data_IF_912256515048
#
_entry.id   IF_912256515048
#
_cell.length_a   1.000
_cell.length_b   1.000
_cell.length_c   1.000
_cell.angle_alpha   90.00
_cell.angle_beta   90.00
_cell.angle_gamma   90.00
#
_symmetry.space_group_name_H-M   'P 1'
#
loop_
_entity.id
_entity.type
_entity.pdbx_description
1 polymer ?
#
# COMPACT_ATOMS: atom_id res chain seq x y z
N UNK A 1 12.63 8.99 -11.52
CA UNK A 1 12.62 8.39 -10.64
C UNK A 1 13.54 7.76 -9.73
N UNK A 2 14.07 8.28 -8.97
CA UNK A 2 15.53 7.05 -8.66
C UNK A 2 15.22 6.14 -7.88
N UNK A 3 15.80 5.03 -8.20
CA UNK A 3 16.33 3.71 -7.24
C UNK A 3 17.35 3.32 -6.73
N UNK A 4 17.39 3.04 -5.59
CA UNK A 4 18.23 2.45 -4.94
C UNK A 4 18.20 0.70 -4.60
N UNK A 5 19.60 0.07 -4.52
CA UNK A 5 19.02 -1.18 -4.12
C UNK A 5 20.62 -1.64 -3.02
N UNK A 6 20.14 -2.32 -2.42
CA UNK A 6 20.84 -2.80 -1.70
C UNK A 6 21.35 -4.32 -1.40
N UNK A 7 22.49 -5.06 -1.85
CA UNK A 7 22.53 -6.36 -1.72
C UNK A 7 23.61 -6.85 -0.53
N UNK A 8 23.69 -5.99 0.58
CA UNK A 8 24.27 -6.54 1.87
C UNK A 8 23.40 -6.34 3.05
N UNK A 9 22.21 -6.39 3.17
CA UNK A 9 20.98 -6.27 3.92
C UNK A 9 21.16 -4.60 4.65
N UNK A 10 21.04 -3.72 3.52
CA UNK A 10 21.32 -2.46 4.13
C UNK A 10 22.33 -1.88 4.28
N UNK A 11 23.37 -2.30 4.29
CA UNK A 11 24.52 -1.54 5.02
C UNK A 11 25.32 -0.45 4.28
N UNK A 12 24.79 -0.76 2.42
CA UNK A 12 25.28 0.16 1.43
C UNK A 12 24.19 0.15 0.41
N UNK A 13 23.72 1.08 -0.32
CA UNK A 13 22.84 1.77 -1.12
C UNK A 13 23.83 2.24 -2.57
N UNK A 14 23.30 1.09 -3.80
CA UNK A 14 23.78 1.57 -5.03
C UNK A 14 22.42 2.22 -5.66
N UNK A 15 23.21 3.28 -6.59
CA UNK A 15 21.91 4.02 -7.28
C UNK A 15 21.52 2.75 -8.50
N UNK A 16 20.49 2.65 -9.19
CA UNK A 16 20.19 2.19 -9.90
C UNK A 16 19.16 2.49 -11.20
N UNK A 17 19.95 2.44 -12.34
CA UNK A 17 19.24 3.51 -13.31
C UNK A 17 17.53 2.80 -13.83
N UNK A 18 16.58 3.93 -13.55
CA UNK A 18 15.14 3.88 -13.97
C UNK A 18 14.86 4.00 -14.98
N UNK A 19 14.35 3.68 -16.18
CA UNK A 19 13.98 3.58 -17.70
C UNK A 19 12.90 4.64 -17.69
N UNK A 20 12.88 5.58 -16.60
CA UNK A 20 12.23 7.00 -16.84
C UNK A 20 12.79 8.09 -15.78
N UNK A 21 12.31 9.02 -15.48
CA UNK A 21 12.33 10.31 -14.73
C UNK A 21 11.46 10.67 -14.00
N UNK A 22 9.91 9.82 -14.05
CA UNK A 22 9.03 10.15 -13.30
C UNK A 22 9.03 9.68 -11.86
N UNK A 23 8.25 10.38 -10.87
CA UNK A 23 8.29 10.12 -9.72
C UNK A 23 7.88 8.95 -9.61
N UNK A 24 8.42 7.81 -8.31
CA UNK A 24 8.17 6.70 -7.66
C UNK A 24 7.42 6.69 -6.27
N UNK A 25 6.29 6.45 -6.08
CA UNK A 25 5.26 6.04 -4.42
C UNK A 25 5.56 5.35 -4.23
N UNK A 26 5.33 4.12 -4.43
CA UNK A 26 4.87 2.53 -3.93
C UNK A 26 6.30 1.74 -4.80
N UNK A 27 6.60 0.59 -3.91
CA UNK A 27 7.35 -0.35 -4.58
C UNK A 27 6.67 -1.90 -3.44
N UNK A 28 6.57 -2.53 -4.22
CA UNK A 28 6.53 -3.99 -3.70
C UNK A 28 7.47 -5.09 -4.15
N UNK A 29 7.50 -6.34 -3.76
CA UNK A 29 7.93 -7.28 -3.88
C UNK A 29 7.25 -8.40 -4.04
N UNK A 30 7.05 -9.64 -5.14
CA UNK A 30 6.51 -11.00 -5.02
C UNK A 30 6.46 -11.30 -6.47
N UNK A 31 6.47 -12.49 -6.53
CA UNK A 31 7.31 -14.18 -7.48
C UNK A 31 8.61 -13.70 -8.25
N UNK A 32 9.58 -13.37 -7.40
CA UNK A 32 10.74 -12.90 -7.89
C UNK A 32 10.89 -11.57 -8.85
N UNK A 33 9.93 -10.54 -8.58
CA UNK A 33 9.58 -9.21 -9.38
C UNK A 33 9.43 -8.08 -8.22
N UNK A 34 10.32 -7.14 -8.55
CA UNK A 34 9.76 -6.15 -8.08
C UNK A 34 9.13 -5.19 -8.79
N UNK A 35 7.83 -4.32 -8.13
CA UNK A 35 7.08 -3.45 -9.22
C UNK A 35 6.96 -2.27 -8.18
N UNK A 36 7.13 -1.04 -8.81
CA UNK A 36 7.30 0.30 -8.11
C UNK A 36 6.21 0.98 -9.11
N UNK A 37 5.66 1.96 -8.53
CA UNK A 37 4.15 2.66 -9.84
C UNK A 37 4.63 3.80 -9.20
N UNK A 38 3.91 5.24 -9.72
CA UNK A 38 4.05 6.40 -9.42
C UNK A 38 3.19 7.42 -10.22
N UNK A 39 3.74 8.42 -10.89
CA UNK A 39 3.29 9.47 -11.39
C UNK A 39 2.42 9.02 -12.51
N UNK A 40 1.73 9.75 -13.89
CA UNK A 40 1.12 9.63 -14.60
C UNK A 40 1.24 8.07 -15.35
N UNK A 41 0.43 6.96 -14.97
CA UNK A 41 0.43 5.59 -15.19
C UNK A 41 1.86 4.94 -15.23
N UNK A 42 2.73 5.52 -14.21
CA UNK A 42 4.31 4.83 -14.21
C UNK A 42 3.93 3.87 -13.42
N UNK A 43 4.74 2.35 -14.37
CA UNK A 43 5.26 1.39 -13.64
C UNK A 43 6.22 0.89 -14.11
N UNK A 44 6.92 0.67 -12.98
CA UNK A 44 8.25 -0.17 -13.73
C UNK A 44 8.37 -1.00 -12.86
N UNK A 45 8.83 -2.66 -13.84
CA UNK A 45 9.42 -3.87 -13.03
C UNK A 45 11.00 -3.99 -13.24
N UNK A 46 11.18 -4.98 -12.29
CA UNK A 46 12.38 -5.67 -12.51
C UNK A 46 12.07 -7.16 -12.17
N UNK A 47 12.80 -8.14 -13.10
CA UNK A 47 13.16 -9.58 -12.70
C UNK A 47 14.56 -10.22 -12.47
N UNK A 48 15.59 -8.96 -12.18
CA UNK A 48 16.45 -9.17 -12.28
C UNK A 48 17.20 -8.88 -10.89
N UNK A 49 16.62 -9.02 -9.54
CA UNK A 49 16.92 -8.43 -8.44
C UNK A 49 16.85 -7.30 -8.18
N UNK A 50 15.63 -6.15 -8.89
CA UNK A 50 16.19 -4.88 -8.83
C UNK A 50 17.52 -4.29 -9.58
N UNK A 51 18.03 -5.11 -10.41
CA UNK A 51 19.35 -4.42 -11.16
C UNK A 51 18.99 -3.59 -12.51
N UNK A 52 17.81 -4.05 -13.18
CA UNK A 52 17.20 -3.60 -14.31
C UNK A 52 15.79 -3.27 -13.79
N UNK A 53 15.56 -2.27 -14.78
CA UNK A 53 14.14 -1.97 -14.79
C UNK A 53 13.10 -1.73 -15.96
N UNK A 54 12.32 -2.33 -16.16
CA UNK A 54 11.30 -2.11 -17.63
C UNK A 54 10.09 -1.40 -17.11
N UNK A 55 9.75 -0.58 -18.14
CA UNK A 55 8.59 -0.15 -18.27
C UNK A 55 7.28 -1.26 -18.33
N UNK A 56 6.40 -0.67 -17.48
CA UNK A 56 5.10 -1.43 -17.94
C UNK A 56 3.87 -0.38 -18.07
N UNK A 57 2.62 -0.82 -18.84
CA UNK A 57 1.58 -0.07 -18.84
C UNK A 57 0.50 -0.26 -18.05
N UNK A 58 -0.16 0.85 -17.49
CA UNK A 58 -1.40 0.53 -16.73
C UNK A 58 -2.45 0.78 -17.61
N UNK A 59 -2.28 1.43 -18.50
CA UNK A 59 -3.37 2.26 -19.19
C UNK A 59 -4.08 3.42 -18.78
N UNK A 60 -3.78 3.50 -17.35
CA UNK A 60 -4.68 5.08 -17.00
C UNK A 60 -3.59 6.04 -17.00
N UNK A 61 -4.19 7.42 -17.10
CA UNK A 61 -3.41 8.71 -16.77
C UNK A 61 -3.47 8.95 -15.33
N UNK A 62 -4.02 8.06 -14.52
CA UNK A 62 -3.70 8.62 -12.87
C UNK A 62 -2.41 8.56 -11.60
N UNK A 63 -2.47 9.24 -11.27
CA UNK A 63 -1.18 8.64 -10.04
C UNK A 63 -1.48 7.27 -8.88
N UNK A 64 -0.58 6.35 -9.63
CA UNK A 64 -0.54 5.42 -8.58
C UNK A 64 0.38 6.00 -7.26
N UNK A 65 -0.45 5.41 -5.88
CA UNK A 65 0.12 5.70 -4.46
C UNK A 65 0.57 4.64 -4.25
N UNK A 66 -0.13 4.12 -3.99
CA UNK A 66 0.55 2.41 -3.65
C UNK A 66 0.29 1.14 -4.26
N UNK A 67 1.13 0.19 -3.62
CA UNK A 67 1.31 -0.79 -4.23
C UNK A 67 1.32 -2.12 -3.09
N UNK A 68 0.82 -2.99 -3.40
CA UNK A 68 0.72 -4.42 -2.96
C UNK A 68 0.63 -5.74 -3.30
N UNK A 69 1.31 -6.79 -3.09
CA UNK A 69 1.36 -8.26 -3.48
C UNK A 69 0.56 -8.85 -2.81
N UNK A 70 0.10 -9.93 -3.19
CA UNK A 70 -0.87 -11.34 -2.29
C UNK A 70 -1.35 -12.29 -3.18
N UNK A 71 -1.57 -13.31 -2.79
CA UNK A 71 -2.12 -14.48 -3.78
C UNK A 71 -1.86 -14.45 -5.28
N UNK A 72 -0.83 -14.35 -5.53
CA UNK A 72 0.30 -14.24 -7.06
C UNK A 72 -0.65 -12.94 -7.89
N UNK A 73 -0.98 -11.62 -7.00
CA UNK A 73 -1.83 -10.40 -7.62
C UNK A 73 -1.02 -9.25 -7.64
N UNK A 74 -0.13 -8.63 -8.15
CA UNK A 74 0.13 -6.88 -7.77
C UNK A 74 -0.96 -6.57 -7.81
N UNK A 75 -2.03 -5.56 -6.75
CA UNK A 75 -2.66 -4.40 -6.96
C UNK A 75 -2.34 -2.99 -6.66
N UNK A 76 -2.28 -2.16 -7.21
CA UNK A 76 -1.99 -0.12 -7.19
C UNK A 76 -3.13 0.14 -7.33
N UNK A 77 -2.78 1.00 -6.00
CA UNK A 77 -4.02 2.23 -6.23
C UNK A 77 -3.66 3.58 -5.85
N UNK A 78 -4.41 4.27 -5.91
CA UNK A 78 -4.21 5.62 -6.47
C UNK A 78 -5.23 6.77 -6.73
N UNK A 79 -4.77 8.02 -7.60
CA UNK A 79 -5.92 8.97 -7.51
C UNK A 79 -7.12 8.78 -7.94
N UNK A 80 -8.44 9.63 -8.08
CA UNK A 80 -9.71 9.31 -8.42
C UNK A 80 -10.24 8.02 -8.13
N UNK A 81 -10.01 7.48 -6.75
CA UNK A 81 -9.98 5.99 -6.68
C UNK A 81 -9.39 4.50 -7.93
N UNK A 82 -8.92 5.19 -8.51
CA UNK A 82 -8.48 4.04 -9.47
C UNK A 82 -7.50 2.79 -9.06
N UNK A 83 -8.14 1.82 -9.04
CA UNK A 83 -7.50 0.62 -9.01
C UNK A 83 -6.88 -0.32 -9.80
N UNK A 84 -5.87 -0.85 -10.31
CA UNK A 84 -5.16 -2.00 -11.26
C UNK A 84 -5.03 -2.84 -10.79
N UNK A 85 -4.98 -3.84 -10.61
CA UNK A 85 -4.45 -5.29 -10.74
C UNK A 85 -3.33 -5.81 -12.14
N UNK A 86 -2.67 -6.99 -11.87
CA UNK A 86 -2.01 -7.53 -13.07
C UNK A 86 -1.70 -8.89 -11.69
N UNK A 87 -2.03 -10.14 -13.26
CA UNK A 87 -1.86 -11.23 -12.91
C UNK A 87 -1.01 -12.08 -13.32
N UNK A 88 0.06 -11.51 -14.13
CA UNK A 88 1.09 -11.55 -15.27
C UNK A 88 2.38 -11.50 -14.77
N UNK A 89 2.86 -11.05 -13.20
CA UNK A 89 4.18 -10.56 -13.19
C UNK A 89 4.10 -8.92 -13.60
N UNK A 90 3.56 -8.18 -12.83
CA UNK A 90 3.59 -6.72 -13.41
C UNK A 90 3.65 -6.46 -15.01
N UNK A 91 3.44 -7.41 -15.88
CA UNK A 91 3.62 -7.27 -16.92
C UNK A 91 2.33 -6.83 -17.79
N UNK A 92 1.35 -6.86 -17.38
CA UNK A 92 0.28 -6.37 -18.11
C UNK A 92 -0.74 -5.75 -16.75
N UNK A 93 -1.45 -5.02 -16.58
CA UNK A 93 -2.47 -4.38 -15.98
C UNK A 93 -4.45 -4.26 -16.31
N UNK A 94 -5.19 -4.48 -15.51
CA UNK A 94 -6.48 -4.50 -16.15
C UNK A 94 -6.92 -3.32 -14.62
N UNK A 95 -7.67 -2.24 -15.19
CA UNK A 95 -8.51 -1.55 -14.52
C UNK A 95 -9.59 -2.54 -13.45
N UNK A 96 -9.44 -2.41 -12.13
CA UNK A 96 -10.63 -3.08 -11.01
C UNK A 96 -11.79 -1.93 -10.84
N UNK A 97 -12.89 -2.41 -10.59
CA UNK A 97 -14.54 -1.19 -10.23
C UNK A 97 -14.09 -1.31 -8.97
N UNK A 98 -13.61 0.06 -8.57
CA UNK A 98 -13.40 0.54 -7.00
C UNK A 98 -14.22 0.95 -6.38
N UNK A 99 -15.65 1.19 -6.80
CA UNK A 99 -17.24 1.45 -6.36
C UNK A 99 -16.37 3.11 -5.48
N UNK A 100 -15.71 3.98 -5.88
CA UNK A 100 -15.14 5.14 -5.50
C UNK A 100 -14.52 5.91 -6.36
N UNK A 101 -15.11 6.84 -6.34
CA UNK A 101 -14.12 7.83 -7.21
C UNK A 101 -12.90 9.09 -5.78
N UNK A 102 -12.90 8.56 -4.87
CA UNK A 102 -12.14 9.19 -3.63
C UNK A 102 -10.52 8.10 -3.85
N UNK A 103 -9.52 9.66 -3.61
CA UNK A 103 -8.36 9.01 -3.78
C UNK A 103 -7.98 8.25 -2.80
N UNK A 104 -7.38 6.81 -3.16
CA UNK A 104 -6.37 5.83 -2.15
C UNK A 104 -4.47 6.06 -2.27
N UNK A 105 -4.55 5.66 -1.02
CA UNK A 105 -3.32 6.05 -0.86
C UNK A 105 -2.30 5.01 -0.68
N UNK A 106 -3.03 3.95 0.21
CA UNK A 106 -1.97 2.53 0.55
C UNK A 106 -3.23 1.70 0.24
N UNK A 107 -2.67 0.39 0.20
CA UNK A 107 -3.09 -0.91 0.39
C UNK A 107 -2.24 -2.19 0.50
N UNK A 108 -3.39 -2.81 1.23
CA UNK A 108 -2.69 -3.91 1.87
C UNK A 108 -3.02 -5.40 2.02
N UNK A 109 -2.39 -6.45 1.64
CA UNK A 109 -3.60 -7.73 1.68
C UNK A 109 -2.71 -8.55 2.59
N UNK A 110 -3.79 -9.06 3.45
CA UNK A 110 -3.93 -10.73 3.90
C UNK A 110 -5.61 -11.70 4.11
N UNK A 111 -4.88 -12.42 4.94
CA UNK A 111 -6.32 -13.39 4.62
C UNK A 111 -6.94 -13.94 3.40
N UNK A 112 -6.95 -13.54 2.03
CA UNK A 112 -6.82 -13.72 0.85
C UNK A 112 -7.87 -11.90 0.82
N UNK A 113 -7.65 -11.17 1.48
CA UNK A 113 -7.80 -9.99 1.22
C UNK A 113 -7.32 -8.75 0.98
N UNK A 114 -7.86 -7.82 -0.05
CA UNK A 114 -6.80 -6.74 0.02
C UNK A 114 -7.72 -5.40 0.32
N UNK A 115 -7.45 -4.94 0.80
CA UNK A 115 -7.69 -3.26 1.68
C UNK A 115 -6.96 -2.26 1.29
N UNK A 116 -8.18 -1.26 0.65
CA UNK A 116 -7.26 -0.18 -0.05
C UNK A 116 -7.55 1.22 1.01
N UNK A 117 -6.83 1.97 1.36
CA UNK A 117 -7.63 3.19 2.54
C UNK A 117 -6.73 4.21 1.95
N UNK A 118 -7.89 5.30 2.11
CA UNK A 118 -7.59 6.80 1.12
C UNK A 118 -8.19 8.61 2.38
N UNK A 119 -8.60 8.99 1.53
CA UNK A 119 -9.37 10.18 2.01
C UNK A 119 -10.32 10.19 2.69
N UNK A 120 -10.55 11.04 3.55
CA UNK A 120 -11.83 10.92 4.37
C UNK A 120 -12.28 9.35 4.72
N UNK A 121 -11.74 9.00 5.77
CA UNK A 121 -11.65 7.45 5.96
C UNK A 121 -11.70 6.43 5.06
N UNK A 122 -12.01 6.98 3.64
CA UNK A 122 -12.48 5.69 2.74
C UNK A 122 -11.52 4.84 2.72
N UNK A 123 -11.98 2.99 3.19
CA UNK A 123 -11.67 2.03 3.19
C UNK A 123 -12.66 1.77 2.00
N UNK A 124 -11.74 0.65 1.30
CA UNK A 124 -12.74 -0.40 -0.04
C UNK A 124 -11.80 -1.90 0.70
N UNK A 125 -12.65 -2.99 0.00
CA UNK A 125 -11.81 -4.24 0.07
C UNK A 125 -12.10 -5.05 -0.63
N UNK A 126 -11.65 -5.88 -1.28
CA UNK A 126 -11.81 -7.11 -2.21
C UNK A 126 -11.50 -8.57 -1.83
N UNK A 127 -12.09 -9.54 -1.87
CA UNK A 127 -12.09 -10.82 -1.55
C UNK A 127 -12.09 -11.88 -3.10
N UNK A 128 -12.07 -11.21 -3.69
CA UNK A 128 -12.17 -11.80 -5.60
C UNK A 128 -11.04 -11.56 -6.27
N UNK A 129 -10.18 -11.61 -5.23
CA UNK A 129 -8.48 -11.52 -6.00
C UNK A 129 -8.19 -9.93 -7.00
N UNK A 130 -9.14 -8.80 -5.99
CA UNK A 130 -8.82 -7.30 -6.57
C UNK A 130 -9.58 -6.93 -8.09
N UNK A 131 -10.58 -8.14 -8.05
CA UNK A 131 -11.50 -8.27 -9.46
C UNK A 131 -12.93 -6.88 -8.99
N UNK A 132 -12.88 -7.01 -7.85
CA UNK A 132 -13.90 -6.52 -7.46
C UNK A 132 -13.69 -5.70 -6.17
N UNK A 133 -14.50 -4.26 -5.55
CA UNK A 133 -14.24 -3.64 -4.53
C UNK A 133 -15.55 -3.28 -3.80
N UNK A 134 -15.53 -3.51 -2.65
CA UNK A 134 -17.00 -2.70 -2.01
C UNK A 134 -16.12 -1.55 -0.78
N UNK A 135 -16.79 -1.08 -0.25
CA UNK A 135 -16.59 -0.10 0.64
C UNK A 135 -16.40 -1.07 2.40
N UNK A 136 -16.23 -0.70 2.79
CA UNK A 136 -16.26 -0.91 4.06
C UNK A 136 -16.13 0.03 5.10
N UNK A 137 -17.33 -0.38 6.21
CA UNK A 137 -17.27 0.64 7.18
C UNK A 137 -16.27 1.37 8.11
N UNK A 138 -15.95 2.44 8.26
CA UNK A 138 -14.94 3.17 9.03
C UNK A 138 -15.46 4.02 9.54
N UNK A 139 -14.79 3.95 10.57
CA UNK A 139 -15.13 4.99 12.34
C UNK A 139 -14.78 6.10 12.13
N UNK A 140 -14.05 6.95 10.73
CA UNK A 140 -12.96 8.12 11.09
C UNK A 140 -13.12 8.25 9.81
N UNK A 141 -13.28 9.93 9.75
CA UNK A 141 -12.97 10.92 8.98
C UNK A 141 -11.77 11.42 8.28
N UNK A 142 -10.88 10.92 9.01
CA UNK A 142 -9.42 11.37 8.30
C UNK A 142 -8.85 10.84 7.49
N UNK A 143 -7.72 11.42 6.53
CA UNK A 143 -7.25 10.51 5.90
C UNK A 143 -6.31 9.31 6.19
N UNK A 144 -6.66 7.96 6.03
CA UNK A 144 -5.91 7.22 6.17
C UNK A 144 -4.81 7.01 5.03
N UNK A 145 -3.26 6.57 5.41
CA UNK A 145 -2.55 6.45 4.34
C UNK A 145 -1.73 5.29 4.06
N UNK A 146 -1.46 4.55 4.98
CA UNK A 146 -0.82 3.14 5.13
C UNK A 146 -1.81 2.39 6.06
N UNK A 147 -1.62 0.99 5.16
CA UNK A 147 -2.13 -0.20 6.24
C UNK A 147 -1.37 -1.85 5.88
N UNK A 148 -1.41 -2.61 7.02
CA UNK A 148 -1.08 -3.15 6.80
C UNK A 148 -1.83 -4.58 7.66
N UNK A 149 -1.17 -5.92 7.45
CA UNK A 149 -2.04 -6.93 8.27
C UNK A 149 -0.76 -8.27 8.88
N UNK A 150 -1.24 -8.61 9.84
CA UNK A 150 -0.72 -9.76 10.69
C UNK A 150 -2.06 -10.04 11.67
N UNK A 151 -2.02 -11.11 11.90
CA UNK A 151 -2.82 -12.50 12.59
C UNK A 151 -3.83 -11.86 12.51
N UNK A 152 -4.73 -12.03 11.64
CA UNK A 152 -6.11 -11.73 11.18
C UNK A 152 -6.42 -10.35 11.50
N UNK A 153 -5.37 -9.44 11.96
CA UNK A 153 -5.73 -7.88 12.03
C UNK A 153 -5.21 -7.27 10.74
N UNK A 154 -5.99 -6.08 10.67
CA UNK A 154 -5.73 -4.67 9.56
C UNK A 154 -5.55 -3.98 10.61
N UNK A 155 -4.38 -3.06 10.10
CA UNK A 155 -4.16 -1.67 10.54
C UNK A 155 -4.00 -0.70 9.92
N UNK A 156 -4.67 0.47 10.21
CA UNK A 156 -4.70 1.42 9.38
C UNK A 156 -4.35 2.85 10.04
N UNK A 157 -3.56 3.91 9.67
CA UNK A 157 -2.79 4.42 10.03
C UNK A 157 -2.97 5.94 8.92
N UNK A 158 -3.19 7.21 9.56
CA UNK A 158 -3.08 8.61 9.23
C UNK A 158 -2.94 9.66 9.69
N UNK A 159 -3.69 10.81 9.52
CA UNK A 159 -3.74 12.02 9.47
C UNK A 159 -4.33 12.54 11.06
N UNK A 160 -3.86 13.42 11.64
CA UNK A 160 -4.06 13.34 13.06
C UNK A 160 -3.70 12.13 14.19
N UNK A 161 -2.75 11.59 13.81
CA UNK A 161 -2.79 10.06 14.86
C UNK A 161 -3.32 9.16 15.05
N UNK A 162 -4.51 9.34 13.53
CA UNK A 162 -5.54 8.59 13.33
C UNK A 162 -5.18 7.07 13.37
N UNK A 163 -4.98 6.05 14.48
CA UNK A 163 -5.19 4.32 13.65
C UNK A 163 -6.23 3.85 13.86
N UNK A 164 -6.98 2.70 13.04
CA UNK A 164 -8.32 2.10 12.91
C UNK A 164 -7.98 0.46 12.75
N UNK A 165 -8.37 -0.04 13.44
CA UNK A 165 -8.02 -1.81 13.37
C UNK A 165 -9.32 -2.31 12.64
N UNK A 166 -9.59 -3.15 11.92
CA UNK A 166 -10.26 -4.35 11.86
C UNK A 166 -9.73 -6.14 12.25
N UNK A 167 -10.85 -6.49 12.76
CA UNK A 167 -10.01 -7.85 13.11
C UNK A 167 -11.55 -8.97 12.59
N UNK A 168 -12.41 -8.83 11.41
CA UNK A 168 -13.55 -9.65 10.82
C UNK A 168 -13.02 -8.93 9.09
N UNK A 169 -11.89 -9.30 8.91
CA UNK A 169 -11.26 -9.18 7.25
C UNK A 169 -11.41 -8.02 6.84
N UNK A 170 -11.57 -6.87 7.67
CA UNK A 170 -11.71 -5.44 6.43
C UNK A 170 -12.95 -5.14 6.82
N UNK A 171 -14.02 -5.82 7.16
CA UNK A 171 -15.36 -5.31 7.08
C UNK A 171 -15.51 -4.18 7.84
N UNK A 172 -15.68 -4.22 9.05
CA UNK A 172 -15.73 -2.90 9.89
C UNK A 172 -14.29 -2.78 10.57
N UNK A 173 -14.44 -1.31 11.00
CA UNK A 173 -13.31 -0.38 11.61
C UNK A 173 -13.21 -0.11 13.19
N UNK A 174 -12.35 -0.13 13.51
CA UNK A 174 -12.70 0.75 14.91
C UNK A 174 -11.38 1.84 15.01
N UNK A 175 -11.38 3.07 15.59
CA UNK A 175 -10.93 3.60 15.90
C UNK A 175 -10.12 3.14 17.20
N UNK A 176 -8.40 3.33 17.35
CA UNK A 176 -7.77 2.82 18.54
C UNK A 176 -6.79 4.29 18.73
N UNK A 177 -6.97 3.87 20.35
CA UNK A 177 -6.36 5.55 20.64
C UNK A 177 -4.99 5.29 20.28
N UNK A 178 -4.21 6.50 19.89
CA UNK A 178 -3.18 6.74 19.56
C UNK A 178 -2.46 7.28 20.46
N UNK A 179 -1.15 7.44 21.03
CA UNK A 179 -0.46 8.32 21.69
C UNK A 179 0.20 9.31 21.08
N UNK A 180 -0.13 9.68 19.67
CA UNK A 180 0.36 11.06 19.11
C UNK A 180 -0.93 11.82 18.39
N UNK A 181 -0.91 13.03 17.97
CA UNK A 181 -1.71 13.50 17.27
C UNK A 181 -1.05 14.38 16.18
N UNK A 182 -0.05 13.38 15.77
CA UNK A 182 0.47 14.39 14.21
C UNK A 182 0.07 12.71 13.06
N UNK A 183 0.98 13.28 12.01
CA UNK A 183 0.56 12.45 10.78
C UNK A 183 1.28 11.50 10.66
N UNK A 184 0.76 10.13 10.54
CA UNK A 184 1.33 8.59 10.27
C UNK A 184 1.26 8.45 8.54
N UNK A 185 2.59 8.25 8.49
CA UNK A 185 2.65 8.16 6.87
C UNK A 185 2.64 6.63 6.79
N UNK A 186 3.32 5.49 7.40
CA UNK A 186 3.04 4.50 7.42
C UNK A 186 3.56 3.74 8.13
N UNK A 187 2.80 2.25 7.91
CA UNK A 187 2.69 0.88 8.89
C UNK A 187 3.23 -0.25 8.20
N UNK A 188 4.11 -1.21 9.29
CA UNK A 188 4.61 -2.21 9.03
C UNK A 188 4.88 -3.05 9.99
N UNK A 189 4.20 -4.35 9.92
CA UNK A 189 4.80 -5.44 10.70
C UNK A 189 5.75 -6.23 10.53
N UNK A 190 6.39 -6.66 11.66
CA UNK A 190 7.30 -7.52 11.72
C UNK A 190 7.67 -8.14 13.29
N UNK A 191 8.00 -9.16 13.79
CA UNK A 191 8.80 -9.47 15.41
C UNK A 191 7.64 -9.18 16.04
N UNK A 192 6.20 -9.69 15.91
CA UNK A 192 5.09 -9.17 16.80
C UNK A 192 4.68 -8.28 17.06
N UNK A 193 5.31 -7.28 16.45
CA UNK A 193 4.93 -5.78 16.17
C UNK A 193 4.58 -5.08 15.55
N UNK A 194 3.59 -4.13 15.03
CA UNK A 194 3.45 -3.16 14.54
C UNK A 194 3.70 -1.96 14.76
N UNK A 195 4.21 -1.18 13.90
CA UNK A 195 5.67 -0.32 13.97
C UNK A 195 4.64 0.87 12.57
N UNK A 196 4.63 2.20 12.97
CA UNK A 196 3.72 3.08 12.48
C UNK A 196 4.92 4.51 12.50
N UNK A 197 5.59 4.87 11.61
CA UNK A 197 6.22 6.17 11.17
C UNK A 197 5.71 7.42 10.89
N UNK A 198 6.06 8.71 11.28
CA UNK A 198 4.66 9.99 10.86
C UNK A 198 5.88 11.03 10.86
N UNK A 199 5.27 12.43 10.78
CA UNK A 199 6.16 13.18 10.78
C UNK A 199 6.93 14.19 12.23
N UNK A 200 7.71 14.57 11.76
CA UNK A 200 8.85 14.69 13.36
C UNK A 200 9.40 14.19 14.04
N UNK A 201 9.58 12.86 13.25
CA UNK A 201 11.01 11.66 12.90
C UNK A 201 9.64 10.47 14.69
N UNK A 202 8.30 10.86 14.68
CA UNK A 202 7.65 9.96 15.54
C UNK A 202 7.54 8.52 14.90
N UNK A 203 7.75 7.99 16.09
CA UNK A 203 7.63 6.18 15.96
C UNK A 203 6.58 5.82 16.95
N UNK A 204 5.36 5.21 16.70
CA UNK A 204 4.72 4.42 17.06
C UNK A 204 4.58 3.05 17.23
N UNK A 205 4.66 2.22 18.07
CA UNK A 205 4.55 0.57 17.95
C UNK A 205 3.43 -0.08 18.88
N UNK A 206 3.17 -0.97 18.61
CA UNK A 206 1.90 -1.45 19.34
C UNK A 206 2.09 -3.17 19.17
N UNK A 207 2.22 -4.31 20.55
CA UNK A 207 2.70 -4.99 20.65
C UNK A 207 1.50 -6.34 21.18
N UNK A 208 0.49 -5.98 20.78
CA UNK A 208 -0.94 -6.15 21.53
C UNK A 208 -2.17 -5.81 20.28
N UNK A 209 -1.32 -6.29 19.33
CA UNK A 209 -2.50 -6.93 18.07
C UNK A 209 -3.00 -5.41 17.70
N UNK A 210 -2.33 -4.73 17.68
CA UNK A 210 -2.89 -2.99 17.05
C UNK A 210 -3.97 -2.49 18.23
N UNK A 211 -4.31 -3.18 19.43
CA UNK A 211 -5.03 -2.54 20.04
C UNK A 211 -4.66 -1.40 21.53
N UNK A 212 -3.11 -1.09 21.20
CA UNK A 212 -3.39 0.04 22.24
C UNK A 212 -1.55 0.62 21.04
#
# INVERSE_FOLDING_TARGET
>A
GNIVRSTDNGSSFDNVTSVNSQYLYGITFGNNTFVAVGTSENIVRSTGNGSNWDNATSGISQYLRGITFGNNTFVAVGTSGKIVRSTDNGTSWDNATSNTATTLWGVGFGNNTFVGVGVSGKIVRSTDNASSWDNATSNTSNLLRGVTFWNNTFVGVGYNGNIVRSTDNGTNWDNVTSPIETYLYGITFGNNTFVGVGSGGKIVRSTDSGSS
#
